data_IF_465596401429
#
_entry.id   IF_465596401429
#
_cell.length_a   1.000
_cell.length_b   1.000
_cell.length_c   1.000
_cell.angle_alpha   90.00
_cell.angle_beta   90.00
_cell.angle_gamma   90.00
#
_symmetry.space_group_name_H-M   'P 1'
#
loop_
_entity.id
_entity.type
_entity.pdbx_description
1 polymer ?
#
# COMPACT_ATOMS: atom_id res chain seq x y z
N UNK A 1 4.40 14.24 -20.45
CA UNK A 1 2.73 14.52 -19.98
C UNK A 1 2.70 15.61 -18.96
N UNK A 2 1.91 16.86 -19.00
CA UNK A 2 1.85 18.23 -17.67
C UNK A 2 1.07 18.09 -17.01
N UNK A 3 1.01 18.26 -16.04
CA UNK A 3 0.36 18.69 -14.72
C UNK A 3 -1.09 19.64 -15.13
N UNK A 4 -0.98 20.31 -15.50
CA UNK A 4 -2.31 20.99 -16.23
C UNK A 4 -3.13 19.79 -16.25
N UNK A 5 -2.92 19.17 -17.07
CA UNK A 5 -3.69 18.39 -17.98
C UNK A 5 -4.73 17.37 -17.04
N UNK A 6 -4.27 17.82 -15.91
CA UNK A 6 -5.54 17.04 -14.70
C UNK A 6 -6.76 17.54 -14.48
N UNK A 7 -6.24 19.14 -14.33
CA UNK A 7 -7.03 19.80 -13.52
C UNK A 7 -8.54 19.98 -14.26
N UNK A 8 -8.68 19.56 -15.20
CA UNK A 8 -10.60 19.38 -15.38
C UNK A 8 -10.76 17.90 -14.86
N UNK A 9 -9.69 16.85 -14.94
CA UNK A 9 -10.69 16.18 -14.39
C UNK A 9 -10.64 15.77 -12.90
N UNK A 10 -9.80 16.34 -12.13
CA UNK A 10 -9.38 16.52 -10.38
C UNK A 10 -10.33 17.52 -10.23
N UNK A 11 -10.85 17.01 -8.51
CA UNK A 11 -11.40 18.02 -7.95
C UNK A 11 -10.49 19.03 -7.63
N UNK A 12 -10.45 20.41 -7.22
CA UNK A 12 -9.76 21.00 -6.24
C UNK A 12 -9.34 20.50 -4.89
N UNK A 13 -10.05 20.29 -4.34
CA UNK A 13 -9.91 19.61 -3.67
C UNK A 13 -8.66 18.57 -3.13
N UNK A 14 -8.57 17.88 -3.84
CA UNK A 14 -7.51 17.36 -3.30
C UNK A 14 -6.22 18.05 -4.35
N UNK A 15 -5.59 18.99 -3.25
CA UNK A 15 -4.48 19.37 -3.10
C UNK A 15 -2.99 18.91 -3.46
N UNK A 16 -2.40 18.98 -4.19
CA UNK A 16 -0.74 18.29 -4.55
C UNK A 16 0.24 19.59 -3.83
N UNK A 17 1.05 18.63 -3.68
CA UNK A 17 2.31 19.79 -2.91
C UNK A 17 3.61 19.87 -3.76
N UNK A 18 3.16 19.04 -4.96
CA UNK A 18 4.49 19.00 -5.99
C UNK A 18 3.41 19.19 -7.63
N UNK A 19 3.65 19.75 -8.43
CA UNK A 19 3.47 19.27 -9.98
C UNK A 19 4.01 18.25 -10.73
N UNK A 20 5.07 17.41 -9.70
CA UNK A 20 5.48 16.60 -10.33
C UNK A 20 5.27 15.25 -10.92
N UNK A 21 4.82 14.74 -11.39
CA UNK A 21 4.35 13.42 -12.28
C UNK A 21 5.19 12.15 -12.30
N UNK A 22 5.07 11.36 -11.74
CA UNK A 22 6.29 10.16 -11.28
C UNK A 22 5.43 8.87 -12.06
N UNK A 23 6.53 8.44 -12.70
CA UNK A 23 6.52 7.36 -13.61
C UNK A 23 6.54 5.33 -13.07
N UNK A 24 7.93 5.64 -12.59
CA UNK A 24 7.98 4.55 -11.38
C UNK A 24 8.68 4.47 -10.38
N UNK A 25 9.18 3.54 -9.52
CA UNK A 25 9.38 3.66 -8.10
C UNK A 25 10.68 2.56 -8.20
N UNK A 26 11.67 2.47 -7.57
CA UNK A 26 12.18 1.21 -7.24
C UNK A 26 13.16 1.81 -5.55
N UNK A 27 12.71 0.52 -4.73
CA UNK A 27 13.66 1.43 -3.27
C UNK A 27 13.12 2.55 -2.52
N UNK A 28 14.16 3.26 -2.38
CA UNK A 28 13.92 4.67 -1.92
C UNK A 28 13.91 5.79 -3.21
N UNK A 29 13.74 5.48 -4.24
CA UNK A 29 13.44 6.50 -5.47
C UNK A 29 12.55 6.25 -6.31
N UNK A 30 12.00 7.39 -6.44
CA UNK A 30 10.99 7.87 -7.82
C UNK A 30 11.57 8.30 -9.07
N UNK A 31 10.98 7.95 -9.95
CA UNK A 31 11.37 8.06 -11.34
C UNK A 31 10.68 9.11 -12.12
N UNK A 32 10.22 10.07 -12.47
CA UNK A 32 9.43 11.30 -13.13
C UNK A 32 9.64 11.06 -14.57
N UNK A 33 8.53 11.37 -15.20
CA UNK A 33 8.10 10.90 -16.59
C UNK A 33 8.75 11.79 -17.34
N UNK A 34 10.14 12.56 -17.01
CA UNK A 34 11.08 13.30 -17.94
C UNK A 34 12.23 12.37 -17.60
N UNK A 35 12.32 11.07 -16.52
CA UNK A 35 13.30 10.16 -16.17
C UNK A 35 14.23 10.77 -15.40
N UNK A 36 13.71 11.81 -14.50
CA UNK A 36 14.46 12.24 -13.48
C UNK A 36 14.42 11.52 -12.13
N UNK A 37 15.50 11.51 -11.43
CA UNK A 37 15.68 10.25 -10.31
C UNK A 37 15.11 11.45 -8.85
N UNK A 38 14.62 10.96 -7.84
CA UNK A 38 14.36 11.94 -6.93
C UNK A 38 14.24 10.77 -5.46
N UNK A 39 14.91 10.89 -4.67
CA UNK A 39 15.00 10.27 -3.37
C UNK A 39 13.73 10.57 -2.44
N UNK A 40 13.10 9.67 -2.13
CA UNK A 40 11.49 10.01 -2.07
C UNK A 40 11.87 9.79 -0.06
N UNK A 41 11.83 10.90 0.85
CA UNK A 41 11.87 10.92 2.12
C UNK A 41 9.98 11.17 2.68
N UNK A 42 9.08 10.97 1.82
CA UNK A 42 7.77 10.77 2.51
C UNK A 42 7.23 9.23 2.24
N UNK A 43 7.71 8.71 1.34
CA UNK A 43 7.46 7.07 1.28
C UNK A 43 6.10 6.81 1.30
N UNK A 44 5.69 7.39 0.73
CA UNK A 44 4.22 7.76 0.39
C UNK A 44 3.08 7.65 1.99
N UNK A 45 3.58 8.42 2.45
CA UNK A 45 3.28 8.95 3.96
C UNK A 45 3.20 7.57 5.05
N UNK A 46 4.39 7.27 5.41
CA UNK A 46 5.62 6.39 5.70
C UNK A 46 4.82 4.53 5.03
N UNK A 47 3.83 4.68 4.23
CA UNK A 47 3.54 3.33 4.03
C UNK A 47 4.38 2.40 3.30
N UNK A 48 5.67 3.14 2.14
CA UNK A 48 6.36 2.37 1.80
C UNK A 48 7.36 2.03 2.49
N UNK A 49 7.37 1.45 3.56
CA UNK A 49 8.89 1.62 4.85
C UNK A 49 9.83 0.18 4.42
N UNK A 50 9.06 -0.42 3.21
CA UNK A 50 9.87 -1.00 2.17
C UNK A 50 11.05 -0.91 1.37
N UNK A 51 10.49 0.42 0.55
CA UNK A 51 10.73 1.17 -0.63
C UNK A 51 9.61 0.81 -1.32
N UNK A 52 9.70 1.78 -2.38
CA UNK A 52 9.01 1.35 -3.47
C UNK A 52 9.37 -0.32 -3.82
N UNK A 53 7.96 -1.10 -4.76
CA UNK A 53 8.04 -2.21 -5.40
C UNK A 53 9.09 -3.32 -5.02
N UNK A 54 9.48 -3.37 -3.98
CA UNK A 54 9.84 -4.46 -2.91
C UNK A 54 10.06 -5.61 -3.39
N UNK A 55 10.56 -6.28 -4.51
CA UNK A 55 10.79 -7.81 -4.95
C UNK A 55 9.81 -8.95 -4.36
N UNK A 56 10.21 -8.98 -3.19
CA UNK A 56 9.27 -9.99 -2.52
C UNK A 56 8.01 -9.78 -2.73
N UNK A 57 7.14 -8.70 -2.07
CA UNK A 57 6.44 -7.95 -1.56
C UNK A 57 5.61 -8.49 -3.83
N UNK A 58 5.74 -7.43 -4.58
CA UNK A 58 5.40 -7.72 -5.58
C UNK A 58 4.96 -9.22 -6.30
N UNK A 59 6.45 -10.08 -5.50
CA UNK A 59 6.34 -11.45 -6.20
C UNK A 59 5.06 -12.20 -5.22
N UNK A 60 4.72 -11.74 -4.59
CA UNK A 60 3.51 -12.86 -3.37
C UNK A 60 2.36 -11.73 -3.54
N UNK A 61 2.18 -10.58 -4.46
CA UNK A 61 1.09 -10.05 -4.86
C UNK A 61 0.69 -10.68 -6.28
N UNK A 62 1.99 -10.82 -7.16
CA UNK A 62 1.44 -11.46 -8.19
C UNK A 62 1.08 -12.98 -8.60
N UNK A 63 1.91 -13.98 -7.47
CA UNK A 63 1.38 -14.91 -7.21
C UNK A 63 -0.19 -14.77 -6.43
N UNK A 64 -0.45 -14.19 -5.66
CA UNK A 64 -1.67 -14.08 -5.24
C UNK A 64 -3.15 -13.80 -6.31
N UNK A 65 -2.76 -12.85 -7.03
CA UNK A 65 -3.66 -11.86 -8.25
C UNK A 65 -4.31 -13.54 -9.07
N UNK A 66 -2.50 -14.57 -9.93
CA UNK A 66 -3.05 -15.37 -10.26
C UNK A 66 -4.18 -16.35 -9.98
N UNK A 67 -4.26 -16.42 -8.56
CA UNK A 67 -4.94 -17.30 -8.16
C UNK A 67 -6.30 -16.95 -7.42
N UNK A 68 -6.24 -15.74 -7.71
CA UNK A 68 -7.93 -15.26 -6.68
C UNK A 68 -7.23 -13.83 -6.23
N UNK A 69 -8.49 -12.92 -6.56
CA UNK A 69 -7.92 -11.56 -6.73
C UNK A 69 -8.39 -11.01 -5.53
N UNK A 70 -9.98 -11.44 -4.99
CA UNK A 70 -10.70 -11.31 -4.46
C UNK A 70 -12.34 -12.55 -4.32
N UNK A 71 -13.07 -12.85 -3.22
CA UNK A 71 -13.92 -13.62 -3.11
C UNK A 71 -14.88 -12.65 -1.66
N UNK A 72 -14.86 -11.87 -1.68
CA UNK A 72 -15.25 -11.07 -0.47
C UNK A 72 -15.36 -11.64 1.13
N UNK A 73 -14.24 -10.89 2.40
CA UNK A 73 -13.81 -11.37 3.00
C UNK A 73 -14.52 -11.66 4.44
N UNK A 74 -16.35 -10.98 3.80
CA UNK A 74 -16.83 -11.42 4.82
C UNK A 74 -18.00 -12.55 4.69
N UNK A 75 -17.57 -12.88 3.51
CA UNK A 75 -18.32 -14.20 3.04
C UNK A 75 -17.57 -15.16 2.98
N UNK A 76 -16.03 -15.17 2.74
CA UNK A 76 -15.35 -16.22 2.86
C UNK A 76 -13.62 -16.12 3.95
N UNK A 77 -13.41 -17.34 4.10
CA UNK A 77 -12.23 -17.34 4.56
C UNK A 77 -10.63 -17.47 4.22
N UNK A 78 -9.69 -17.23 3.89
CA UNK A 78 -8.36 -17.30 3.50
C UNK A 78 -7.54 -17.52 4.05
N UNK A 79 -6.86 -18.47 3.63
CA UNK A 79 -5.64 -19.26 4.56
C UNK A 79 -4.53 -18.10 4.92
N UNK A 80 -4.44 -17.14 3.52
CA UNK A 80 -3.52 -16.17 4.00
C UNK A 80 -3.96 -15.30 5.57
N UNK A 81 -5.17 -15.22 5.29
CA UNK A 81 -6.05 -14.44 6.74
C UNK A 81 -5.13 -14.90 8.28
N UNK A 82 -5.39 -16.58 8.30
CA UNK A 82 -5.46 -16.86 9.81
C UNK A 82 -3.68 -17.08 9.28
N UNK A 83 -3.10 -17.67 8.42
CA UNK A 83 -1.49 -17.06 8.61
C UNK A 83 -0.69 -15.58 8.97
N UNK A 84 -1.58 -14.71 8.85
CA UNK A 84 -1.35 -13.12 9.36
C UNK A 84 -1.49 -13.42 10.65
N UNK A 85 -2.79 -13.58 11.16
CA UNK A 85 -3.51 -13.51 11.93
C UNK A 85 -2.60 -14.12 13.25
N UNK A 86 -2.10 -15.42 13.04
CA UNK A 86 -1.09 -15.73 13.89
C UNK A 86 0.52 -15.21 14.28
N UNK A 87 0.79 -15.09 13.03
CA UNK A 87 2.15 -14.20 12.71
C UNK A 87 2.07 -12.66 13.72
N UNK A 88 0.87 -12.17 13.64
CA UNK A 88 0.74 -10.64 14.12
C UNK A 88 0.60 -11.06 15.98
N UNK A 89 0.20 -12.25 16.61
CA UNK A 89 0.04 -12.70 17.76
C UNK A 89 0.79 -12.90 18.32
N UNK A 90 1.86 -13.60 17.17
CA UNK A 90 3.32 -13.76 17.75
C UNK A 90 4.58 -12.27 18.22
N UNK A 91 4.14 -11.16 17.60
CA UNK A 91 4.93 -10.34 17.52
C UNK A 91 4.38 -9.02 18.46
N UNK A 92 2.87 -8.97 18.39
CA UNK A 92 2.10 -7.90 19.23
C UNK A 92 2.45 -8.01 20.81
N UNK A 93 2.46 -7.26 21.55
CA UNK A 93 2.56 -6.96 22.61
C UNK A 93 1.30 -7.42 23.65
N UNK A 94 1.29 -8.33 24.79
CA UNK A 94 0.33 -8.60 25.45
C UNK A 94 -0.01 -9.95 25.15
N UNK A 95 -1.43 -10.15 25.04
CA UNK A 95 -2.59 -11.08 24.57
C UNK A 95 -3.25 -10.75 23.27
N UNK A 96 -2.83 -9.73 22.72
CA UNK A 96 -3.40 -9.29 21.41
C UNK A 96 -3.11 -10.27 20.54
N UNK A 97 -4.46 -11.86 20.36
CA UNK A 97 -4.51 -12.53 19.94
C UNK A 97 -5.50 -12.42 18.77
N UNK A 98 -6.68 -11.48 18.56
CA UNK A 98 -7.80 -11.52 17.89
C UNK A 98 -7.47 -10.31 17.11
N UNK A 99 -7.44 -10.23 15.88
CA UNK A 99 -7.08 -9.43 14.77
C UNK A 99 -8.30 -8.87 13.99
N UNK A 100 -8.55 -7.71 13.87
CA UNK A 100 -9.45 -7.21 12.77
C UNK A 100 -8.55 -6.65 11.58
N UNK A 101 -8.97 -7.05 10.15
CA UNK A 101 -8.07 -6.17 8.81
C UNK A 101 -9.18 -5.24 8.18
N UNK A 102 -9.08 -3.76 8.26
CA UNK A 102 -9.84 -2.63 7.43
C UNK A 102 -9.10 -2.89 6.33
N UNK A 103 -9.76 -2.36 5.33
CA UNK A 103 -8.95 -1.76 3.64
C UNK A 103 -8.34 -0.14 3.77
N UNK A 104 -8.94 0.66 5.20
CA UNK A 104 -7.99 1.43 5.11
C UNK A 104 -7.63 2.15 6.27
N UNK A 105 -7.10 2.85 6.78
CA UNK A 105 -6.22 3.31 8.41
C UNK A 105 -6.84 4.25 8.72
N UNK A 106 -8.49 4.72 8.38
CA UNK A 106 -9.17 5.63 9.21
C UNK A 106 -9.88 4.33 10.66
N UNK A 107 -9.80 3.63 10.02
CA UNK A 107 -10.59 2.68 11.10
C UNK A 107 -9.48 2.08 11.99
N UNK A 108 -8.70 2.61 12.96
CA UNK A 108 -7.51 2.17 14.32
C UNK A 108 -7.79 0.53 14.00
N UNK A 109 -6.77 -0.07 13.70
CA UNK A 109 -6.41 -1.41 14.37
C UNK A 109 -7.24 -2.11 15.67
N UNK A 110 -8.44 -2.25 15.54
CA UNK A 110 -8.92 -3.06 16.29
C UNK A 110 -9.00 -4.56 16.99
N UNK A 111 -7.79 -4.73 17.85
CA UNK A 111 -7.36 -5.63 18.41
C UNK A 111 -9.26 -5.88 19.49
N UNK A 112 -10.00 -6.55 19.60
CA UNK A 112 -10.89 -7.02 20.36
C UNK A 112 -10.13 -8.01 21.15
#
# INVERSE_FOLDING_TARGET
>A
MKFENYRPYLSPALAKATDLIMESGQGCYLTDVNGVRYLDFVQGIAVNALGHCHPKVVAAIKQQAEQLLTASFNVVNYPSTLKLAKRLSEVTPGELNSVFFPMAGRRRLMVL
#
